data_IF_853305386920
#
_entry.id   IF_853305386920
#
_cell.length_a   1.000
_cell.length_b   1.000
_cell.length_c   1.000
_cell.angle_alpha   90.00
_cell.angle_beta   90.00
_cell.angle_gamma   90.00
#
_symmetry.space_group_name_H-M   'P 1'
#
loop_
_entity.id
_entity.type
_entity.pdbx_description
1 polymer ?
#
# COMPACT_ATOMS: atom_id res chain seq x y z
N UNK A 1 -24.75 2.72 38.30
CA UNK A 1 -24.42 2.16 39.12
C UNK A 1 -23.02 2.72 39.73
N UNK A 2 -23.35 3.30 41.19
CA UNK A 2 -22.48 3.80 42.04
C UNK A 2 -20.81 2.35 42.18
N UNK A 3 -20.10 2.75 41.43
CA UNK A 3 -19.31 1.74 41.80
C UNK A 3 -18.00 2.39 43.22
N UNK A 4 -17.78 1.45 43.93
CA UNK A 4 -17.23 1.84 45.11
C UNK A 4 -15.90 1.12 44.96
N UNK A 5 -14.57 1.86 45.66
CA UNK A 5 -13.22 1.80 45.35
C UNK A 5 -13.06 0.09 46.00
N UNK A 6 -12.14 -0.34 45.56
CA UNK A 6 -11.80 -1.59 46.01
C UNK A 6 -12.12 -2.76 46.73
N UNK A 7 -13.57 -2.68 45.77
CA UNK A 7 -14.28 -3.92 45.69
C UNK A 7 -14.02 -5.51 44.83
N UNK A 8 -13.27 -6.27 45.90
CA UNK A 8 -12.75 -7.72 45.04
C UNK A 8 -13.62 -8.74 44.84
N UNK A 9 -14.42 -9.14 43.59
CA UNK A 9 -15.65 -9.48 43.21
C UNK A 9 -14.79 -11.00 42.97
N UNK A 10 -15.39 -11.89 43.22
CA UNK A 10 -15.97 -13.58 43.03
C UNK A 10 -16.49 -13.88 42.25
N UNK A 11 -16.42 -13.93 40.62
CA UNK A 11 -17.30 -14.48 39.59
C UNK A 11 -16.51 -15.94 39.31
N UNK A 12 -18.27 -16.86 39.84
CA UNK A 12 -17.95 -18.20 39.45
C UNK A 12 -19.07 -18.74 38.36
N UNK A 13 -18.53 -19.34 37.42
CA UNK A 13 -19.60 -19.73 36.18
C UNK A 13 -19.39 -21.27 36.04
N UNK A 14 -20.43 -21.88 36.73
CA UNK A 14 -20.84 -23.57 36.76
C UNK A 14 -21.52 -23.69 35.64
N UNK A 15 -20.86 -24.54 34.82
CA UNK A 15 -21.96 -25.19 33.67
C UNK A 15 -21.18 -26.39 34.07
N UNK A 16 -23.10 -26.84 34.06
CA UNK A 16 -23.22 -28.77 33.77
C UNK A 16 -23.73 -29.13 32.29
N UNK A 17 -22.60 -30.31 32.27
CA UNK A 17 -23.72 -31.35 31.10
C UNK A 17 -24.65 -31.84 30.97
N UNK A 18 -25.38 -33.02 30.42
CA UNK A 18 -27.09 -33.50 30.38
C UNK A 18 -26.91 -34.70 31.39
N UNK A 19 -25.65 -35.42 31.51
CA UNK A 19 -25.51 -36.38 32.34
C UNK A 19 -25.24 -35.85 33.72
N UNK A 20 -25.24 -34.39 33.99
CA UNK A 20 -24.75 -33.82 35.19
C UNK A 20 -23.50 -33.29 35.80
N UNK A 21 -22.58 -33.74 34.58
CA UNK A 21 -20.91 -32.94 34.98
C UNK A 21 -20.64 -31.64 35.31
N UNK A 22 -20.15 -31.58 36.69
CA UNK A 22 -20.40 -30.11 36.94
C UNK A 22 -18.98 -29.65 36.36
N UNK A 23 -18.61 -28.56 35.74
CA UNK A 23 -17.39 -28.04 35.75
C UNK A 23 -17.27 -26.50 36.23
N UNK A 24 -16.43 -25.77 37.43
CA UNK A 24 -16.81 -24.27 37.40
C UNK A 24 -15.55 -23.74 37.77
N UNK A 25 -15.44 -22.60 36.64
CA UNK A 25 -14.74 -21.58 36.73
C UNK A 25 -14.59 -20.08 37.70
N UNK A 26 -13.58 -20.33 38.65
CA UNK A 26 -14.01 -18.75 39.02
C UNK A 26 -12.38 -17.92 38.68
N UNK A 27 -13.23 -16.67 38.35
CA UNK A 27 -12.69 -15.18 37.48
C UNK A 27 -12.82 -13.84 38.88
N UNK A 28 -11.85 -13.78 39.52
CA UNK A 28 -11.28 -12.83 40.58
C UNK A 28 -11.54 -11.64 39.64
N UNK A 29 -12.51 -10.80 40.18
CA UNK A 29 -12.54 -9.36 39.87
C UNK A 29 -12.11 -8.19 40.56
N UNK A 30 -11.10 -7.35 40.51
CA UNK A 30 -10.15 -6.48 40.96
C UNK A 30 -10.63 -5.26 40.69
N UNK A 31 -11.29 -4.31 41.21
CA UNK A 31 -11.51 -2.93 40.86
C UNK A 31 -10.41 -1.97 41.31
N UNK A 32 -9.52 -1.57 40.54
CA UNK A 32 -8.44 -0.96 40.69
C UNK A 32 -8.68 0.42 40.43
N UNK A 33 -8.73 1.77 40.99
CA UNK A 33 -8.86 2.54 39.82
C UNK A 33 -7.40 3.20 39.33
N UNK A 34 -7.04 2.98 38.52
CA UNK A 34 -5.61 3.11 38.07
C UNK A 34 -5.52 4.88 38.08
N UNK A 35 -4.32 5.36 38.55
CA UNK A 35 -4.29 7.07 38.40
C UNK A 35 -4.23 6.95 36.70
N UNK A 36 -5.15 8.38 36.43
CA UNK A 36 -5.31 8.89 35.48
C UNK A 36 -3.73 8.82 34.75
N UNK A 37 -3.02 8.57 33.97
CA UNK A 37 -1.70 8.76 33.49
C UNK A 37 -2.41 10.35 32.39
N UNK A 38 -2.59 11.57 32.88
CA UNK A 38 -2.38 12.66 32.15
C UNK A 38 -1.17 12.45 31.32
N UNK A 39 -1.39 12.29 30.16
CA UNK A 39 -0.28 12.00 28.99
C UNK A 39 -0.45 13.73 28.90
N UNK A 40 0.63 14.57 29.25
CA UNK A 40 1.39 16.10 28.83
C UNK A 40 1.01 16.36 27.20
N UNK A 41 0.00 16.25 26.56
CA UNK A 41 -0.50 16.44 25.15
C UNK A 41 0.46 17.77 24.56
N UNK A 42 1.28 17.73 24.18
CA UNK A 42 1.80 19.29 23.94
C UNK A 42 0.63 19.93 22.96
N UNK A 43 0.05 21.17 23.64
CA UNK A 43 -0.57 21.52 22.98
C UNK A 43 -0.06 22.61 21.64
N UNK A 44 -1.04 21.83 20.58
CA UNK A 44 -0.62 21.82 19.26
C UNK A 44 -1.17 23.19 18.65
N UNK A 45 -0.23 23.77 17.92
CA UNK A 45 -0.68 25.03 17.68
C UNK A 45 -1.63 24.93 16.54
N UNK A 46 -1.63 24.13 15.82
CA UNK A 46 -2.98 24.07 14.58
C UNK A 46 -3.75 23.01 14.84
N UNK A 47 -4.95 23.54 14.86
CA UNK A 47 -6.37 23.39 15.45
C UNK A 47 -7.05 22.81 14.32
N UNK A 48 -7.48 21.69 13.36
CA UNK A 48 -7.94 21.54 12.75
C UNK A 48 -9.88 21.65 12.91
N UNK A 49 -10.57 22.55 12.41
CA UNK A 49 -11.95 22.35 12.31
C UNK A 49 -12.37 22.08 11.31
N UNK A 50 -13.87 20.74 11.79
CA UNK A 50 -14.18 19.48 11.10
C UNK A 50 -14.80 20.23 9.62
N UNK A 51 -15.75 20.98 10.17
CA UNK A 51 -16.65 22.01 9.45
C UNK A 51 -16.08 23.37 8.52
N UNK A 52 -14.80 23.25 8.59
CA UNK A 52 -14.41 24.05 8.05
C UNK A 52 -12.87 23.90 6.96
N UNK A 53 -12.80 24.45 6.25
CA UNK A 53 -11.38 24.15 5.15
C UNK A 53 -10.15 24.64 6.44
N UNK A 54 -8.99 23.81 6.24
CA UNK A 54 -8.07 23.86 6.87
C UNK A 54 -6.40 24.10 6.15
N UNK A 55 -5.63 24.83 6.15
CA UNK A 55 -4.24 25.40 5.40
C UNK A 55 -3.45 24.77 6.26
N UNK A 56 -2.11 24.12 6.30
CA UNK A 56 -1.22 24.31 7.18
C UNK A 56 0.00 24.15 6.27
N UNK A 57 1.25 25.03 6.74
CA UNK A 57 2.30 24.96 5.66
C UNK A 57 3.26 25.34 7.29
N UNK A 58 4.47 24.41 6.82
CA UNK A 58 6.10 24.11 7.34
C UNK A 58 7.02 23.87 6.70
N UNK A 59 8.30 24.78 6.46
CA UNK A 59 9.37 24.91 5.58
C UNK A 59 8.62 24.42 4.14
N UNK A 60 9.01 23.50 3.16
CA UNK A 60 8.32 23.22 2.20
C UNK A 60 7.01 22.40 1.89
N UNK A 61 6.70 22.47 2.92
CA UNK A 61 5.63 21.15 2.65
C UNK A 61 4.67 22.09 3.31
N UNK A 62 3.38 21.72 2.67
CA UNK A 62 1.71 22.00 3.02
C UNK A 62 1.08 20.86 2.96
N UNK A 63 -0.41 21.36 3.81
CA UNK A 63 -0.91 20.06 3.80
C UNK A 63 -2.81 21.13 3.91
N UNK A 64 -4.00 20.60 2.99
CA UNK A 64 -4.70 21.62 2.59
C UNK A 64 -5.70 20.10 2.97
N UNK A 65 -6.78 20.53 3.82
CA UNK A 65 -8.30 19.61 4.19
C UNK A 65 -9.04 20.61 4.08
N UNK A 66 -10.21 20.01 3.01
CA UNK A 66 -10.94 20.53 2.62
C UNK A 66 -11.70 20.34 4.09
N UNK A 67 -13.13 21.42 3.72
CA UNK A 67 -14.55 21.22 5.19
C UNK A 67 -15.13 19.22 4.91
N UNK A 68 -15.48 19.28 5.94
CA UNK A 68 -15.91 17.90 5.99
C UNK A 68 -14.65 16.73 5.77
N UNK A 69 -13.63 17.00 6.06
CA UNK A 69 -12.78 16.28 6.03
C UNK A 69 -12.52 15.00 7.22
N UNK A 70 -13.18 15.24 7.91
CA UNK A 70 -12.49 14.85 9.71
C UNK A 70 -14.25 14.86 10.20
N UNK A 71 -14.27 13.63 11.21
CA UNK A 71 -15.65 14.14 11.69
C UNK A 71 -15.85 15.04 13.41
N UNK A 72 -14.73 15.65 13.65
CA UNK A 72 -14.97 16.49 15.01
C UNK A 72 -13.28 17.18 14.69
N UNK A 73 -13.63 18.28 15.59
CA UNK A 73 -12.58 18.81 15.97
C UNK A 73 -11.51 18.55 16.37
N UNK A 74 -9.67 18.52 16.38
CA UNK A 74 -8.82 17.76 16.75
C UNK A 74 -7.82 18.95 16.30
N UNK A 75 -6.68 18.72 17.68
CA UNK A 75 -5.47 19.59 17.73
C UNK A 75 -4.40 18.46 16.52
N UNK A 76 -4.10 18.92 15.64
CA UNK A 76 -3.14 18.65 14.81
C UNK A 76 -1.28 18.69 15.10
N UNK A 77 -1.20 17.23 15.16
CA UNK A 77 0.28 17.62 15.29
C UNK A 77 1.00 17.54 13.79
N UNK A 78 1.50 18.46 13.87
CA UNK A 78 2.14 19.21 11.97
C UNK A 78 3.32 19.57 13.03
N UNK A 79 4.69 19.02 11.97
CA UNK A 79 6.23 19.16 11.98
C UNK A 79 6.51 18.61 10.74
N UNK A 80 7.72 18.98 10.48
CA UNK A 80 8.68 18.95 9.63
C UNK A 80 9.96 18.71 10.10
N UNK A 81 10.44 17.42 9.87
CA UNK A 81 12.10 16.83 10.22
C UNK A 81 12.22 15.84 9.44
N UNK A 82 13.80 16.11 8.99
CA UNK A 82 14.59 15.49 8.30
C UNK A 82 14.08 15.43 6.59
N UNK A 83 13.66 16.50 6.34
CA UNK A 83 12.72 16.07 5.23
C UNK A 83 11.28 15.05 4.64
N UNK A 84 11.39 14.85 6.03
CA UNK A 84 9.51 14.04 6.26
C UNK A 84 8.85 14.97 7.17
N UNK A 85 7.12 14.85 6.78
CA UNK A 85 6.21 16.03 6.94
C UNK A 85 5.98 14.63 8.27
N UNK A 86 5.56 15.06 9.41
CA UNK A 86 4.85 14.42 10.35
C UNK A 86 3.33 15.33 10.29
N UNK A 87 2.57 14.51 9.81
CA UNK A 87 1.21 14.86 9.62
C UNK A 87 -0.18 13.94 10.76
N UNK A 88 0.27 14.01 12.08
CA UNK A 88 -0.27 13.53 12.97
C UNK A 88 -0.17 11.88 13.18
N UNK A 89 -0.81 11.03 13.99
CA UNK A 89 -0.93 9.49 14.00
C UNK A 89 -2.02 9.25 13.35
N UNK A 90 -2.31 7.73 12.69
CA UNK A 90 -3.47 7.43 12.02
C UNK A 90 -4.50 6.74 13.05
N UNK A 91 -4.98 7.83 13.63
CA UNK A 91 -5.85 7.30 15.03
C UNK A 91 -6.98 8.21 14.88
N UNK A 92 -7.15 9.29 13.54
CA UNK A 92 -8.01 10.14 14.03
C UNK A 92 -8.49 9.84 12.06
N UNK A 93 -10.09 9.27 11.94
CA UNK A 93 -9.77 9.04 10.15
C UNK A 93 -10.48 10.43 9.37
N UNK A 94 -9.95 10.20 8.17
CA UNK A 94 -10.81 11.26 7.57
C UNK A 94 -11.75 10.90 6.65
N UNK A 95 -12.87 11.51 6.24
CA UNK A 95 -14.19 10.74 5.43
C UNK A 95 -13.56 11.03 4.18
N UNK A 96 -12.88 12.05 3.58
CA UNK A 96 -12.43 12.32 2.48
C UNK A 96 -11.17 12.32 2.31
N UNK A 97 -10.20 12.64 0.97
CA UNK A 97 -9.27 12.69 0.81
C UNK A 97 -8.85 14.30 1.00
N UNK A 98 -7.77 14.60 1.29
CA UNK A 98 -6.76 15.81 1.54
C UNK A 98 -5.61 15.71 0.84
N UNK A 99 -5.09 17.03 0.83
CA UNK A 99 -3.77 17.45 -0.18
C UNK A 99 -2.69 17.59 0.78
N UNK A 100 -1.38 16.54 0.08
CA UNK A 100 -0.27 17.07 0.84
C UNK A 100 0.35 17.71 -0.38
N UNK A 101 1.41 18.80 -0.50
CA UNK A 101 2.46 19.44 -1.74
C UNK A 101 3.64 19.25 -0.67
N UNK A 102 4.65 19.26 -1.70
CA UNK A 102 6.04 19.42 -1.41
C UNK A 102 6.79 20.13 -2.63
N UNK A 103 7.22 21.12 -2.11
CA UNK A 103 7.93 21.63 -2.92
C UNK A 103 9.19 21.40 -3.06
N UNK A 104 10.30 21.14 -4.16
CA UNK A 104 11.19 20.53 -4.00
C UNK A 104 12.10 20.66 -5.18
N UNK A 105 12.96 21.84 -5.11
CA UNK A 105 14.00 22.54 -6.07
C UNK A 105 15.41 21.83 -6.66
N UNK A 106 15.73 20.76 -5.40
CA UNK A 106 16.97 20.08 -5.71
C UNK A 106 17.07 19.14 -6.85
N UNK A 107 16.35 18.43 -7.29
CA UNK A 107 16.36 17.50 -8.22
C UNK A 107 16.56 17.94 -9.98
N UNK A 108 17.73 17.59 -10.75
CA UNK A 108 17.37 17.81 -11.87
C UNK A 108 15.58 17.10 -12.79
N UNK A 109 15.63 18.10 -13.23
CA UNK A 109 13.90 17.88 -14.30
C UNK A 109 14.13 16.34 -14.77
N UNK A 110 14.83 15.37 -14.90
CA UNK A 110 14.81 13.95 -15.36
C UNK A 110 14.78 13.55 -14.23
N UNK A 111 15.50 13.66 -13.04
CA UNK A 111 14.74 12.92 -11.63
C UNK A 111 13.33 13.58 -11.19
N UNK A 112 12.50 14.63 -11.42
CA UNK A 112 11.22 14.86 -10.76
C UNK A 112 10.68 14.02 -11.38
N UNK A 113 10.77 13.84 -12.64
CA UNK A 113 9.86 12.46 -13.09
C UNK A 113 9.93 11.54 -12.56
N UNK A 114 11.27 10.85 -11.48
CA UNK A 114 11.08 9.79 -10.91
C UNK A 114 10.74 9.80 -9.68
N UNK A 115 10.17 11.21 -8.90
CA UNK A 115 9.64 11.16 -7.59
C UNK A 115 8.26 11.35 -7.59
N UNK A 116 7.89 11.02 -6.12
CA UNK A 116 6.81 10.70 -6.10
C UNK A 116 6.67 11.01 -4.43
N UNK A 117 5.33 11.60 -3.56
CA UNK A 117 4.88 11.37 -2.00
C UNK A 117 5.18 10.10 -1.51
N UNK A 118 6.01 9.49 -1.33
CA UNK A 118 5.49 7.92 -0.48
C UNK A 118 4.84 8.40 1.24
N UNK A 119 3.65 7.25 1.21
CA UNK A 119 3.87 7.12 3.11
C UNK A 119 4.61 6.37 3.66
N UNK A 120 4.88 6.26 4.90
CA UNK A 120 6.10 6.14 5.76
C UNK A 120 5.46 5.63 6.81
N UNK A 121 5.29 3.70 6.44
CA UNK A 121 4.89 3.58 8.03
C UNK A 121 5.69 2.00 8.04
N UNK A 122 5.94 2.83 9.49
CA UNK A 122 7.45 1.89 10.45
C UNK A 122 8.45 2.16 9.37
N UNK A 123 9.14 0.77 8.39
CA UNK A 123 10.20 1.05 7.52
C UNK A 123 9.68 0.71 6.43
N UNK A 124 8.03 0.63 6.05
CA UNK A 124 7.34 0.90 4.06
C UNK A 124 7.53 1.52 4.17
N UNK A 125 7.96 2.07 2.55
CA UNK A 125 7.25 2.73 1.72
C UNK A 125 5.93 2.56 1.15
N UNK A 126 5.08 3.30 1.33
CA UNK A 126 3.75 2.83 0.39
C UNK A 126 3.53 4.34 -0.68
N UNK A 127 3.83 3.96 -1.91
CA UNK A 127 3.25 4.75 -3.09
C UNK A 127 2.03 5.47 -3.09
N UNK A 128 1.78 6.59 -2.87
CA UNK A 128 1.35 7.12 -3.31
C UNK A 128 0.97 8.33 -4.91
N UNK A 129 -0.03 8.22 -5.59
CA UNK A 129 0.08 8.87 -7.10
C UNK A 129 0.44 10.11 -6.72
N UNK A 130 1.42 10.80 -7.07
CA UNK A 130 1.42 11.87 -7.12
C UNK A 130 1.46 12.85 -8.63
N UNK A 131 0.90 13.96 -8.59
CA UNK A 131 1.14 15.00 -9.69
C UNK A 131 1.88 15.85 -9.50
N UNK A 132 3.06 16.09 -10.87
CA UNK A 132 4.23 16.98 -10.42
C UNK A 132 3.53 18.26 -11.41
N UNK A 133 3.75 19.26 -11.02
CA UNK A 133 3.84 21.06 -11.88
C UNK A 133 4.99 21.57 -11.55
N UNK A 134 5.95 21.62 -12.15
CA UNK A 134 6.91 22.29 -12.19
C UNK A 134 8.16 21.62 -10.75
N UNK A 135 8.20 22.21 -9.74
CA UNK A 135 9.08 21.86 -8.59
C UNK A 135 8.20 21.35 -7.62
N UNK A 136 6.14 21.38 -7.98
CA UNK A 136 5.77 20.91 -6.86
C UNK A 136 4.86 19.75 -7.04
N UNK A 137 5.18 18.93 -6.39
CA UNK A 137 4.67 17.64 -5.60
C UNK A 137 3.74 17.19 -4.97
N UNK A 138 2.25 16.72 -5.47
CA UNK A 138 0.71 16.87 -5.12
C UNK A 138 0.52 15.65 -5.12
N UNK A 139 -0.05 15.15 -3.90
CA UNK A 139 -0.68 13.64 -3.87
C UNK A 139 -2.19 14.32 -2.89
N UNK A 140 -3.07 12.92 -2.86
CA UNK A 140 -4.53 13.36 -2.24
C UNK A 140 -4.65 11.51 -1.85
N UNK A 141 -4.79 11.94 -0.28
CA UNK A 141 -4.54 11.04 0.58
C UNK A 141 -5.76 10.70 1.76
N UNK A 142 -5.72 9.73 2.29
CA UNK A 142 -7.10 9.92 3.71
C UNK A 142 -6.29 9.39 4.39
N UNK A 143 -5.49 8.86 4.69
CA UNK A 143 -5.10 8.69 5.87
C UNK A 143 -4.00 9.82 6.51
N UNK A 144 -3.62 10.04 7.87
CA UNK A 144 -2.55 10.64 8.48
C UNK A 144 -1.98 10.10 8.92
N UNK A 145 -0.44 10.69 8.91
CA UNK A 145 0.74 9.74 9.16
C UNK A 145 1.92 10.47 8.81
N UNK A 146 3.21 9.68 8.31
CA UNK A 146 4.48 10.68 7.82
C UNK A 146 4.39 10.66 6.37
N UNK A 147 5.08 11.51 5.43
CA UNK A 147 5.20 11.59 4.13
C UNK A 147 6.45 11.99 4.25
N UNK A 148 7.26 11.42 2.83
CA UNK A 148 8.35 12.23 2.42
C UNK A 148 8.31 12.01 0.39
N UNK A 149 9.42 12.85 -0.13
CA UNK A 149 9.34 12.81 -1.23
C UNK A 149 10.47 11.61 -2.04
N UNK A 150 10.61 10.65 -2.55
CA UNK A 150 11.32 9.68 -2.65
C UNK A 150 11.36 9.78 -3.96
N UNK A 151 12.61 9.04 -4.56
CA UNK A 151 13.11 9.23 -5.53
C UNK A 151 13.32 7.35 -6.20
N UNK A 152 12.55 7.26 -7.49
CA UNK A 152 12.57 5.46 -7.99
C UNK A 152 12.82 5.57 -8.82
N UNK A 153 14.14 5.07 -9.45
CA UNK A 153 14.53 4.57 -10.50
C UNK A 153 14.96 3.28 -10.58
N UNK A 154 14.14 2.33 -10.09
CA UNK A 154 14.43 1.10 -9.90
C UNK A 154 13.37 0.10 -11.46
N UNK A 155 13.97 0.09 -11.94
CA UNK A 155 12.65 -1.13 -12.96
C UNK A 155 12.03 -1.99 -12.22
N UNK A 156 11.19 -2.37 -12.92
CA UNK A 156 10.18 -3.72 -12.09
C UNK A 156 11.18 -5.07 -12.76
N UNK A 157 10.53 -6.25 -11.64
CA UNK A 157 11.23 -7.28 -11.93
C UNK A 157 10.07 -8.29 -12.67
N UNK A 158 10.78 -8.99 -13.51
CA UNK A 158 10.26 -10.25 -14.45
C UNK A 158 10.76 -11.08 -14.58
N UNK A 159 10.15 -12.57 -13.51
CA UNK A 159 11.17 -13.55 -13.25
C UNK A 159 10.00 -15.10 -13.51
N UNK A 160 10.80 -16.23 -13.67
CA UNK A 160 9.80 -16.99 -14.01
C UNK A 160 10.59 -18.75 -13.68
N UNK A 161 9.76 -19.24 -12.67
CA UNK A 161 10.22 -20.40 -11.37
C UNK A 161 11.40 -21.19 -12.22
N UNK A 162 10.85 -21.37 -13.54
CA UNK A 162 11.72 -22.62 -14.41
C UNK A 162 11.93 -22.01 -16.00
N UNK A 163 13.48 -21.42 -15.95
CA UNK A 163 13.58 -21.34 -17.54
C UNK A 163 12.68 -22.29 -18.73
N UNK A 164 11.79 -21.33 -19.55
CA UNK A 164 11.46 -22.05 -20.73
C UNK A 164 11.96 -21.89 -22.05
N UNK A 165 13.33 -21.07 -22.25
CA UNK A 165 13.56 -21.10 -23.28
C UNK A 165 14.50 -22.51 -23.69
N UNK A 166 14.03 -22.31 -24.70
CA UNK A 166 14.41 -23.90 -26.22
C UNK A 166 13.58 -25.03 -25.83
N UNK A 167 13.13 -25.23 -24.32
CA UNK A 167 11.78 -25.75 -24.27
C UNK A 167 10.84 -26.33 -24.91
N UNK A 168 10.52 -27.26 -25.35
CA UNK A 168 8.95 -28.12 -25.44
C UNK A 168 8.01 -27.52 -24.71
N UNK A 169 6.62 -26.87 -24.72
CA UNK A 169 5.78 -26.44 -23.50
C UNK A 169 4.69 -27.02 -24.02
N UNK A 170 4.10 -28.35 -25.20
CA UNK A 170 3.44 -28.78 -25.98
C UNK A 170 2.14 -29.60 -24.88
N UNK A 171 2.94 -30.13 -23.54
CA UNK A 171 2.48 -30.82 -22.29
C UNK A 171 1.27 -29.62 -21.31
N UNK A 172 1.66 -28.16 -21.63
CA UNK A 172 1.40 -27.44 -20.39
C UNK A 172 0.15 -26.38 -21.19
N UNK A 173 -0.64 -26.21 -20.62
CA UNK A 173 -2.20 -25.61 -20.59
C UNK A 173 -1.68 -23.74 -20.51
N UNK A 174 -0.40 -23.66 -19.67
CA UNK A 174 -0.78 -22.43 -19.37
C UNK A 174 1.07 -21.70 -19.40
N UNK A 175 1.16 -20.63 -19.65
CA UNK A 175 2.67 -19.80 -18.93
C UNK A 175 2.27 -18.96 -17.86
N UNK A 176 3.21 -19.10 -16.80
CA UNK A 176 3.08 -17.99 -15.51
C UNK A 176 4.13 -17.74 -15.37
N UNK A 177 4.46 -16.24 -14.74
CA UNK A 177 5.42 -15.81 -14.57
C UNK A 177 5.29 -15.07 -13.41
N UNK A 178 5.84 -14.40 -12.60
CA UNK A 178 6.29 -13.37 -11.60
C UNK A 178 6.60 -11.83 -11.69
N UNK A 179 6.03 -10.76 -11.82
CA UNK A 179 6.01 -9.49 -11.92
C UNK A 179 5.98 -8.92 -10.63
N UNK A 180 7.20 -8.13 -10.45
CA UNK A 180 7.29 -7.07 -9.24
C UNK A 180 8.06 -6.13 -8.95
N UNK A 181 7.56 -4.93 -8.34
CA UNK A 181 8.19 -3.56 -8.29
C UNK A 181 8.22 -3.55 -6.54
N UNK A 182 9.55 -2.47 -6.35
CA UNK A 182 9.81 -2.37 -4.87
C UNK A 182 9.58 -1.24 -4.21
N UNK A 183 8.85 -0.33 -5.11
CA UNK A 183 8.80 0.85 -4.37
C UNK A 183 7.20 1.41 -5.03
N UNK A 184 6.78 2.03 -6.43
CA UNK A 184 6.03 2.55 -6.81
C UNK A 184 5.02 1.77 -7.72
N UNK A 185 5.06 0.37 -7.52
CA UNK A 185 4.19 0.01 -7.79
C UNK A 185 4.23 -0.59 -9.26
N UNK A 186 3.43 -2.21 -9.98
CA UNK A 186 3.18 -1.82 -11.65
C UNK A 186 2.03 -0.79 -11.84
N UNK A 187 2.17 -0.24 -13.06
CA UNK A 187 1.35 0.53 -13.88
C UNK A 187 0.77 -0.52 -14.92
N UNK A 188 1.60 -1.45 -15.48
CA UNK A 188 0.82 -2.03 -17.03
C UNK A 188 1.71 -3.11 -16.81
N UNK A 189 1.09 -4.16 -17.84
CA UNK A 189 1.96 -5.32 -18.47
C UNK A 189 1.20 -5.46 -19.72
N UNK A 190 2.28 -6.02 -20.62
CA UNK A 190 1.89 -6.81 -22.07
C UNK A 190 2.50 -7.71 -22.13
N UNK A 191 1.87 -8.62 -22.49
CA UNK A 191 2.25 -9.82 -23.01
C UNK A 191 2.23 -10.16 -25.10
N UNK A 192 3.16 -10.35 -25.32
CA UNK A 192 3.38 -10.60 -26.95
C UNK A 192 3.40 -11.90 -27.28
N UNK A 193 3.14 -12.85 -28.29
CA UNK A 193 3.18 -14.25 -28.54
C UNK A 193 3.31 -13.79 -30.48
N UNK A 194 4.60 -13.93 -30.86
CA UNK A 194 4.98 -14.14 -32.16
C UNK A 194 4.67 -12.70 -33.13
N UNK A 195 4.33 -11.71 -31.83
CA UNK A 195 4.96 -10.12 -32.29
C UNK A 195 3.05 -9.82 -31.83
N UNK A 196 2.29 -10.98 -31.77
CA UNK A 196 0.80 -11.11 -31.58
C UNK A 196 0.29 -10.14 -29.97
N UNK A 197 -0.45 -9.23 -29.45
CA UNK A 197 -0.49 -9.27 -28.24
C UNK A 197 -1.60 -10.25 -27.15
N UNK A 198 -1.01 -11.01 -25.91
CA UNK A 198 -1.90 -11.96 -25.49
C UNK A 198 -2.48 -11.13 -24.27
N UNK A 199 -3.62 -11.80 -23.87
CA UNK A 199 -3.72 -11.40 -22.10
C UNK A 199 -3.24 -12.18 -21.33
N UNK A 200 -2.77 -11.63 -20.13
CA UNK A 200 -2.12 -11.98 -19.02
C UNK A 200 -3.23 -11.87 -17.98
N UNK A 201 -3.66 -12.66 -16.96
CA UNK A 201 -4.47 -12.80 -16.05
C UNK A 201 -3.66 -12.64 -14.68
N UNK A 202 -4.00 -10.68 -14.17
CA UNK A 202 -2.44 -10.88 -12.66
C UNK A 202 -3.37 -11.03 -11.30
N UNK A 203 -2.63 -12.10 -10.40
CA UNK A 203 -3.08 -12.20 -9.06
C UNK A 203 -2.13 -11.43 -8.57
N UNK A 204 -2.42 -10.53 -7.54
CA UNK A 204 -1.87 -9.68 -7.38
C UNK A 204 -1.33 -10.16 -5.70
N UNK A 205 -1.80 -11.15 -5.15
CA UNK A 205 -1.58 -11.70 -4.20
C UNK A 205 -0.07 -12.43 -4.25
N UNK A 206 -0.53 -13.35 -5.40
CA UNK A 206 0.80 -14.26 -5.84
C UNK A 206 1.40 -13.54 -6.33
N UNK A 207 1.60 -12.26 -7.12
CA UNK A 207 2.21 -11.48 -8.11
C UNK A 207 2.63 -11.81 -9.54
N UNK A 208 1.71 -13.08 -9.75
CA UNK A 208 1.60 -14.05 -11.26
C UNK A 208 0.63 -13.54 -12.20
N UNK A 209 1.60 -13.06 -13.31
CA UNK A 209 0.60 -13.32 -14.40
C UNK A 209 0.86 -14.82 -15.36
N UNK A 210 -0.64 -14.85 -15.68
CA UNK A 210 -1.00 -16.40 -16.15
C UNK A 210 -1.18 -16.23 -17.41
N UNK A 211 -0.84 -16.51 -18.67
CA UNK A 211 -1.84 -16.66 -19.85
C UNK A 211 -1.72 -18.57 -20.05
N UNK A 212 -2.79 -18.77 -20.50
CA UNK A 212 -3.34 -20.02 -21.17
C UNK A 212 -3.67 -19.60 -22.36
N UNK A 213 -3.07 -21.13 -23.31
CA UNK A 213 -2.64 -21.32 -24.82
C UNK A 213 -4.01 -21.38 -25.54
N UNK A 214 -4.92 -21.74 -24.87
CA UNK A 214 -5.98 -21.99 -25.33
C UNK A 214 -6.63 -20.76 -26.44
N UNK A 215 -6.13 -19.72 -26.60
CA UNK A 215 -6.38 -18.86 -27.97
C UNK A 215 -6.02 -18.98 -29.01
N UNK A 216 -4.98 -20.14 -29.38
CA UNK A 216 -4.62 -20.38 -30.45
C UNK A 216 -3.90 -19.20 -31.80
N UNK A 217 -3.32 -18.70 -30.55
CA UNK A 217 -2.43 -17.77 -30.94
C UNK A 217 -0.77 -18.70 -31.37
N UNK A 218 -0.66 -19.11 -30.46
CA UNK A 218 0.63 -19.87 -30.39
C UNK A 218 0.81 -20.81 -31.98
N UNK A 219 2.00 -21.06 -32.38
CA UNK A 219 2.42 -21.24 -33.66
C UNK A 219 2.76 -23.12 -33.73
N UNK A 220 2.79 -24.02 -34.71
CA UNK A 220 3.51 -24.72 -34.24
C UNK A 220 5.22 -24.70 -34.76
N UNK A 221 6.29 -25.32 -33.80
CA UNK A 221 7.18 -25.41 -33.33
C UNK A 221 7.33 -23.81 -32.94
N UNK A 222 8.69 -22.88 -33.04
CA UNK A 222 9.12 -22.01 -32.32
C UNK A 222 7.87 -20.94 -31.99
N UNK A 223 8.09 -20.19 -31.08
CA UNK A 223 7.48 -19.78 -30.63
C UNK A 223 8.19 -18.46 -29.68
N UNK A 224 7.87 -16.96 -30.08
CA UNK A 224 8.40 -15.90 -29.72
C UNK A 224 8.17 -15.42 -28.09
N UNK A 225 8.03 -15.52 -27.08
CA UNK A 225 7.37 -14.54 -26.21
C UNK A 225 8.10 -13.29 -25.81
N UNK A 226 7.16 -12.09 -25.39
CA UNK A 226 8.21 -11.02 -25.01
C UNK A 226 7.04 -10.77 -24.38
N UNK A 227 7.38 -10.25 -22.87
CA UNK A 227 6.33 -9.51 -21.73
C UNK A 227 7.16 -7.98 -21.36
N UNK A 228 6.49 -7.11 -21.42
CA UNK A 228 6.85 -5.68 -20.99
C UNK A 228 6.36 -5.33 -19.64
N UNK A 229 6.69 -4.88 -18.64
CA UNK A 229 6.48 -4.57 -17.51
C UNK A 229 6.87 -3.03 -16.96
N UNK A 230 5.95 -1.96 -16.62
CA UNK A 230 6.36 -0.51 -16.39
C UNK A 230 5.74 -0.11 -15.50
N UNK A 231 6.03 0.44 -14.21
CA UNK A 231 6.16 0.83 -12.83
C UNK A 231 5.14 2.42 -13.33
N UNK A 232 4.56 3.03 -12.01
CA UNK A 232 3.92 3.73 -12.15
C UNK A 232 4.85 5.63 -12.51
N UNK A 233 5.78 5.46 -12.43
CA UNK A 233 7.04 6.11 -12.73
C UNK A 233 7.44 6.47 -14.11
N UNK A 234 7.18 5.30 -14.81
CA UNK A 234 7.55 4.49 -16.12
C UNK A 234 9.30 3.81 -16.63
N UNK A 235 9.31 3.58 -15.11
CA UNK A 235 10.48 2.63 -15.14
C UNK A 235 10.06 1.18 -15.74
N UNK A 236 10.94 0.49 -17.05
CA UNK A 236 10.07 -0.41 -17.44
C UNK A 236 11.28 -1.49 -17.77
N UNK A 237 11.13 -2.86 -18.19
CA UNK A 237 11.77 -3.93 -18.02
C UNK A 237 10.96 -4.93 -19.18
N UNK A 238 12.05 -5.52 -20.17
CA UNK A 238 11.44 -6.73 -21.35
C UNK A 238 11.70 -7.64 -20.99
N UNK A 239 11.25 -8.61 -21.07
CA UNK A 239 11.21 -10.14 -20.60
C UNK A 239 11.39 -10.25 -22.47
N UNK A 240 12.44 -11.48 -22.51
CA UNK A 240 11.93 -12.33 -24.26
C UNK A 240 12.43 -13.57 -23.69
N UNK A 241 11.97 -14.62 -24.23
CA UNK A 241 12.37 -15.78 -24.23
C UNK A 241 11.45 -16.37 -25.94
N UNK A 242 12.19 -17.41 -26.00
CA UNK A 242 12.00 -18.39 -27.09
C UNK A 242 11.38 -20.06 -26.97
N UNK A 243 10.22 -20.17 -26.73
CA UNK A 243 9.93 -21.74 -26.32
C UNK A 243 9.51 -22.67 -27.64
N UNK A 244 8.97 -23.47 -27.24
CA UNK A 244 8.43 -25.23 -29.19
C UNK A 244 7.10 -25.25 -28.01
N UNK A 245 5.99 -25.68 -29.10
CA UNK A 245 4.70 -26.38 -28.85
C UNK A 245 4.86 -26.85 -30.30
N UNK A 246 3.69 -28.07 -30.20
CA UNK A 246 2.88 -28.69 -30.90
C UNK A 246 1.84 -28.46 -31.07
N UNK A 247 1.06 -28.56 -32.28
CA UNK A 247 -0.77 -28.03 -32.16
C UNK A 247 -1.08 -29.69 -32.26
N UNK A 248 -0.30 -30.19 -32.80
CA UNK A 248 -1.13 -32.03 -32.73
C UNK A 248 -0.99 -32.18 -31.42
N UNK A 249 -2.14 -33.17 -31.16
CA UNK A 249 -2.52 -33.01 -29.77
C UNK A 249 -2.45 -34.85 -30.26
#
# INVERSE_FOLDING_TARGET
VNLLPNLSAQYRIEVSDFFGNLTSISIPIVNEILPVVVVNVPVSKYLVKAKNESNFSKENMSVFFPANTFYEDFNLNFDVKNDTLLLHSDIVPAHSNFTIEIENQKFSEAQRDKLFIASINRNKLGYNRTHRKDSIFTTYVKTLGKYALVLDNIPPKISIAKSIEGKWLSDKKFIQLTISDDLSGIKSYNGYLNGKWILFEYDNKTKKITHNFSDGIVAEGANDLKIIVEDNLGNSTIFETRFFRSQKN
#
